data_IF_496576132816
#
_entry.id   IF_496576132816
#
_cell.length_a   1.000
_cell.length_b   1.000
_cell.length_c   1.000
_cell.angle_alpha   90.00
_cell.angle_beta   90.00
_cell.angle_gamma   90.00
#
_symmetry.space_group_name_H-M   'P 1'
#
loop_
_entity.id
_entity.type
_entity.pdbx_description
1 polymer ?
#
# COMPACT_ATOMS: atom_id res chain seq x y z
N UNK A 1 15.24 -0.81 -1.83
CA UNK A 1 16.25 0.13 -1.35
C UNK A 1 16.06 1.59 -1.73
N UNK A 2 15.18 2.80 -0.82
CA UNK A 2 14.69 2.36 0.68
C UNK A 2 13.55 3.42 0.91
N UNK A 3 12.38 2.73 0.77
CA UNK A 3 11.04 3.39 1.24
C UNK A 3 10.56 4.10 2.73
N UNK A 4 11.77 4.29 3.82
CA UNK A 4 12.05 4.25 4.73
C UNK A 4 12.65 5.60 5.35
N UNK A 5 12.10 6.50 5.85
CA UNK A 5 12.56 7.98 6.11
C UNK A 5 13.83 8.01 6.95
N UNK A 6 14.05 7.15 7.86
CA UNK A 6 15.43 7.04 8.59
C UNK A 6 15.40 5.72 9.44
N UNK A 7 16.34 5.19 10.33
CA UNK A 7 16.94 4.03 10.66
C UNK A 7 15.50 4.20 12.10
N UNK A 8 15.50 5.21 12.69
CA UNK A 8 14.44 4.94 14.15
C UNK A 8 13.47 4.92 13.53
N UNK A 9 12.65 5.49 12.79
CA UNK A 9 11.54 5.41 12.12
C UNK A 9 11.20 4.36 11.71
N UNK A 10 12.10 3.61 11.12
CA UNK A 10 12.26 1.92 10.35
C UNK A 10 12.38 0.90 11.61
N UNK A 11 12.84 1.14 12.67
CA UNK A 11 13.46 0.29 13.81
C UNK A 11 12.04 0.38 14.53
N UNK A 12 10.81 1.67 14.45
CA UNK A 12 10.17 1.59 15.35
C UNK A 12 9.19 1.48 14.61
N UNK A 13 8.58 1.21 13.43
CA UNK A 13 8.09 0.65 12.85
C UNK A 13 7.99 -0.98 12.39
N UNK A 14 9.24 -1.10 12.53
CA UNK A 14 9.57 -2.19 12.54
C UNK A 14 8.79 -3.56 13.95
N UNK A 15 9.56 -2.40 15.29
CA UNK A 15 8.95 -3.21 16.34
C UNK A 15 7.52 -2.95 16.57
N UNK A 16 6.91 -2.05 16.07
CA UNK A 16 5.52 -2.08 16.14
C UNK A 16 4.50 -3.26 15.01
N UNK A 17 5.44 -3.89 14.20
CA UNK A 17 5.15 -4.59 13.18
C UNK A 17 5.10 -6.39 13.96
N UNK A 18 6.08 -6.11 14.35
CA UNK A 18 6.79 -7.43 14.84
C UNK A 18 6.05 -8.42 15.72
N UNK A 19 5.47 -8.19 16.49
CA UNK A 19 4.25 -8.53 17.60
C UNK A 19 2.53 -8.67 16.67
N UNK A 20 2.33 -8.26 15.60
CA UNK A 20 1.49 -8.30 14.87
C UNK A 20 1.52 -9.71 14.12
N UNK A 21 2.68 -9.92 13.39
CA UNK A 21 3.10 -10.73 12.73
C UNK A 21 3.11 -12.18 13.34
N UNK A 22 1.67 -13.41 13.37
CA UNK A 22 2.08 -14.30 13.61
C UNK A 22 2.81 -15.18 13.49
N UNK A 23 3.51 -15.21 12.14
CA UNK A 23 4.84 -16.31 11.33
C UNK A 23 5.89 -15.21 11.27
N UNK A 24 7.00 -15.35 12.19
CA UNK A 24 8.17 -14.68 12.55
C UNK A 24 8.87 -14.75 11.23
N UNK A 25 8.65 -15.64 10.95
CA UNK A 25 9.71 -15.91 9.51
C UNK A 25 9.29 -15.10 8.25
N UNK A 26 8.07 -14.31 8.35
CA UNK A 26 7.14 -13.15 7.48
C UNK A 26 7.37 -12.29 7.89
N UNK A 27 7.52 -11.81 9.25
CA UNK A 27 8.45 -10.17 9.43
C UNK A 27 8.66 -9.29 8.07
N UNK A 28 9.63 -10.00 7.68
CA UNK A 28 10.44 -9.01 6.44
C UNK A 28 9.20 -8.87 5.28
N UNK A 29 8.59 -10.17 4.85
CA UNK A 29 7.26 -9.78 4.07
C UNK A 29 6.53 -8.67 4.38
N UNK A 30 5.38 -8.89 5.23
CA UNK A 30 4.95 -7.44 6.14
C UNK A 30 5.59 -6.53 6.20
N UNK A 31 6.54 -6.02 6.33
CA UNK A 31 6.69 -5.07 6.46
C UNK A 31 7.35 -4.19 5.85
N UNK A 32 7.83 -5.15 4.20
CA UNK A 32 7.99 -4.66 2.99
C UNK A 32 6.79 -4.31 2.10
N UNK A 33 5.59 -5.10 2.80
CA UNK A 33 4.16 -4.69 2.11
C UNK A 33 3.67 -3.55 2.74
N UNK A 34 3.73 -3.36 3.87
CA UNK A 34 3.23 -2.28 4.83
C UNK A 34 3.99 -0.83 4.48
N UNK A 35 4.92 -0.81 4.11
CA UNK A 35 6.03 0.47 3.84
C UNK A 35 5.48 0.82 2.06
N UNK A 36 5.47 -0.22 1.62
CA UNK A 36 5.29 -0.30 0.03
C UNK A 36 3.77 0.95 0.29
N UNK A 37 2.87 0.28 1.07
CA UNK A 37 1.41 0.98 1.06
C UNK A 37 1.85 2.30 1.53
N UNK A 38 2.45 2.80 2.70
CA UNK A 38 2.84 3.57 3.16
C UNK A 38 3.41 4.70 2.00
N UNK A 39 4.19 4.61 1.36
CA UNK A 39 4.20 5.40 0.15
C UNK A 39 3.17 5.66 -0.86
N UNK A 40 2.22 4.51 -0.92
CA UNK A 40 1.07 4.77 -2.31
C UNK A 40 -0.04 5.96 -1.64
N UNK A 41 -0.45 5.38 -0.02
CA UNK A 41 -0.64 5.97 1.02
C UNK A 41 -0.52 6.72 2.02
N UNK A 42 0.34 7.83 1.56
CA UNK A 42 0.98 8.76 2.67
C UNK A 42 -0.23 9.12 3.69
N UNK A 43 -1.09 9.69 3.59
CA UNK A 43 -2.04 9.95 4.40
C UNK A 43 -2.84 9.15 5.47
N UNK A 44 -2.33 7.63 5.74
CA UNK A 44 -2.78 6.66 6.61
C UNK A 44 -1.46 6.53 7.32
N UNK A 45 -1.95 6.30 8.68
CA UNK A 45 -1.34 6.09 9.52
C UNK A 45 0.19 4.88 9.38
N UNK A 46 0.78 4.72 9.75
CA UNK A 46 1.70 3.40 9.99
C UNK A 46 1.40 2.28 10.79
N UNK A 47 1.19 2.75 11.69
CA UNK A 47 0.35 1.62 12.39
C UNK A 47 -1.27 0.78 11.98
N UNK A 48 -1.86 1.72 11.82
CA UNK A 48 -2.77 1.63 11.09
C UNK A 48 -2.70 0.98 9.52
N UNK A 49 -1.82 1.33 8.98
CA UNK A 49 -1.97 0.23 8.04
C UNK A 49 -1.25 -0.83 7.91
N UNK A 50 -0.33 -1.14 9.21
CA UNK A 50 0.29 -2.38 9.82
C UNK A 50 -1.13 -3.41 10.17
N UNK A 51 -1.99 -3.01 10.98
CA UNK A 51 -2.83 -3.38 11.48
C UNK A 51 -4.04 -4.10 10.26
N UNK A 52 -4.13 -2.94 9.33
CA UNK A 52 -5.03 -3.57 8.61
C UNK A 52 -4.71 -4.96 7.54
N UNK A 53 -3.17 -4.55 7.21
CA UNK A 53 -2.86 -5.80 6.11
C UNK A 53 -2.40 -7.20 7.37
N UNK A 54 -2.09 -7.16 8.40
CA UNK A 54 -1.46 -8.23 9.25
C UNK A 54 -3.03 -8.57 9.55
N UNK A 55 -4.02 -8.25 9.81
CA UNK A 55 -5.39 -8.59 10.29
C UNK A 55 -5.80 -8.85 8.79
N UNK A 56 -6.02 -8.60 8.05
CA UNK A 56 -6.87 -9.13 6.83
C UNK A 56 -5.81 -10.16 6.04
N UNK A 57 -4.26 -9.80 6.41
CA UNK A 57 -3.69 -11.48 5.98
C UNK A 57 -3.81 -12.66 6.83
N UNK A 58 -4.27 -12.58 7.79
CA UNK A 58 -4.73 -13.52 8.52
C UNK A 58 -5.79 -14.04 8.34
N UNK A 59 -7.25 -13.41 8.35
CA UNK A 59 -8.31 -13.87 8.34
C UNK A 59 -8.44 -14.29 6.90
N UNK A 60 -8.39 -13.48 6.16
CA UNK A 60 -8.09 -14.71 4.66
C UNK A 60 -7.48 -15.27 4.07
N UNK A 61 -5.93 -15.78 5.24
CA UNK A 61 -4.80 -16.82 5.01
C UNK A 61 -3.58 -16.56 3.65
N UNK A 62 -4.25 -15.41 3.34
CA UNK A 62 -3.43 -14.54 1.82
C UNK A 62 -2.18 -14.21 2.46
N UNK A 63 -0.86 -14.22 1.62
CA UNK A 63 0.39 -13.60 1.75
C UNK A 63 0.36 -12.10 1.89
N UNK A 64 1.14 -11.41 2.90
CA UNK A 64 1.14 -9.81 3.12
C UNK A 64 1.19 -8.47 1.61
N UNK A 65 1.97 -9.33 0.69
CA UNK A 65 1.87 -8.96 -0.77
C UNK A 65 0.34 -9.03 -1.10
N UNK A 66 -0.19 -9.59 -1.46
CA UNK A 66 -1.78 -10.42 -1.95
C UNK A 66 -3.03 -9.28 -1.01
N UNK A 67 -2.55 -9.35 0.17
CA UNK A 67 -3.41 -8.04 0.89
C UNK A 67 -2.94 -6.86 0.31
N UNK A 68 -1.59 -6.41 0.03
CA UNK A 68 -1.39 -4.87 0.17
C UNK A 68 -1.84 -4.27 -1.43
N UNK A 69 -1.43 -5.29 -2.45
CA UNK A 69 -2.25 -5.71 -3.58
C UNK A 69 -3.23 -5.29 -3.75
N UNK A 70 -4.29 -5.87 -2.83
CA UNK A 70 -5.82 -5.64 -2.86
C UNK A 70 -6.06 -4.00 -2.00
N UNK A 71 -5.29 -3.35 -1.30
CA UNK A 71 -5.51 -2.22 -0.54
C UNK A 71 -4.95 -1.09 -1.85
N UNK A 72 -4.12 -1.74 -2.18
CA UNK A 72 -3.19 -0.57 -3.35
C UNK A 72 -4.54 -0.68 -4.55
N UNK A 73 -5.13 -1.76 -4.89
CA UNK A 73 -5.79 -1.73 -5.65
C UNK A 73 -7.31 -0.84 -5.63
N UNK A 74 -7.86 -0.39 -4.71
CA UNK A 74 -8.89 -0.29 -4.02
C UNK A 74 -8.62 1.70 -3.99
N UNK A 75 -7.36 2.09 -3.34
CA UNK A 75 -6.77 3.51 -3.46
C UNK A 75 -6.36 3.46 -5.03
N UNK A 76 -6.21 2.90 -5.59
CA UNK A 76 -5.72 3.17 -7.32
C UNK A 76 -7.51 3.62 -8.15
N UNK A 77 -8.77 2.52 -7.24
CA UNK A 77 -9.39 2.82 -8.14
C UNK A 77 -10.32 3.98 -8.05
N UNK A 78 -10.73 4.34 -7.09
CA UNK A 78 -11.48 5.32 -5.96
C UNK A 78 -10.76 6.37 -5.08
N UNK A 79 -9.39 6.12 -4.81
CA UNK A 79 -8.75 7.05 -3.74
C UNK A 79 -9.28 6.70 -2.40
N UNK A 80 -8.95 7.68 -1.32
CA UNK A 80 -9.24 7.28 0.34
C UNK A 80 -10.09 8.53 0.55
N UNK A 81 -11.45 8.74 0.07
CA UNK A 81 -12.12 9.95 0.55
C UNK A 81 -12.74 10.43 1.88
N UNK A 82 -12.75 9.54 2.87
CA UNK A 82 -12.80 9.22 4.04
C UNK A 82 -11.74 9.15 4.80
N UNK A 83 -10.52 8.90 4.29
CA UNK A 83 -9.49 8.06 5.37
C UNK A 83 -9.67 6.88 5.78
N UNK A 84 -10.72 6.00 6.14
CA UNK A 84 -11.22 4.85 5.82
C UNK A 84 -10.68 3.55 5.38
N UNK A 85 -9.73 3.86 4.42
CA UNK A 85 -9.73 2.52 3.60
C UNK A 85 -9.02 1.25 4.76
N UNK A 86 -7.86 1.70 5.28
CA UNK A 86 -6.89 0.38 6.18
C UNK A 86 -7.81 0.54 7.63
N UNK A 87 -8.66 1.11 8.20
CA UNK A 87 -9.89 0.53 9.57
C UNK A 87 -10.93 0.03 8.33
N UNK A 88 -11.29 0.18 7.08
CA UNK A 88 -12.38 -0.72 6.74
C UNK A 88 -11.21 -2.10 6.24
N UNK A 89 -10.28 -2.17 6.04
CA UNK A 89 -9.45 -3.34 5.92
C UNK A 89 -9.47 -4.37 6.71
N UNK A 90 -9.31 -3.64 8.01
CA UNK A 90 -8.96 -4.28 9.11
C UNK A 90 -10.33 -4.69 9.81
N UNK A 91 -11.32 -4.03 9.72
CA UNK A 91 -12.60 -4.23 10.93
C UNK A 91 -13.38 -5.39 9.88
N UNK A 92 -13.44 -4.99 8.60
CA UNK A 92 -14.19 -5.73 8.11
C UNK A 92 -13.92 -7.19 7.49
N UNK A 93 -12.39 -7.36 7.08
CA UNK A 93 -11.92 -8.68 6.80
C UNK A 93 -12.05 -9.85 7.17
N UNK A 94 -12.64 -10.10 8.34
CA UNK A 94 -12.66 -11.10 9.52
C UNK A 94 -14.56 -11.87 8.56
N UNK A 95 -15.44 -10.70 8.57
CA UNK A 95 -16.94 -11.44 8.41
C UNK A 95 -16.47 -11.82 6.41
N UNK A 96 -16.09 -10.83 5.59
CA UNK A 96 -15.49 -11.33 4.00
C UNK A 96 -15.31 -12.59 4.09
N UNK A 97 -13.78 -12.91 4.92
CA UNK A 97 -13.48 -14.09 4.86
C UNK A 97 -13.93 -14.96 5.45
N UNK A 98 -15.10 -15.16 6.59
CA UNK A 98 -15.84 -15.69 6.64
C UNK A 98 -17.07 -16.38 5.85
N UNK A 99 -17.67 -15.15 5.29
CA UNK A 99 -18.76 -15.63 3.98
C UNK A 99 -17.52 -16.51 2.39
N UNK A 100 -16.50 -16.86 3.11
CA UNK A 100 -15.78 -17.50 2.16
C UNK A 100 -15.10 -16.47 0.76
N UNK A 101 -14.74 -15.33 0.65
CA UNK A 101 -14.50 -14.44 0.04
C UNK A 101 -12.81 -13.80 0.19
N UNK A 102 -12.23 -13.66 -0.90
CA UNK A 102 -10.78 -13.17 -1.15
C UNK A 102 -10.52 -11.52 -0.62
N UNK A 103 -9.07 -11.59 -0.05
CA UNK A 103 -9.30 -9.41 -0.06
C UNK A 103 -9.20 -9.25 -1.24
N UNK A 104 -9.10 -9.91 -2.66
CA UNK A 104 -9.08 -9.15 -3.77
C UNK A 104 -10.57 -8.74 -4.24
N UNK A 105 -11.45 -9.97 -3.72
CA UNK A 105 -13.13 -9.78 -3.87
C UNK A 105 -13.29 -8.41 -2.86
N UNK A 106 -13.33 -8.49 -1.70
CA UNK A 106 -13.09 -7.11 -0.69
C UNK A 106 -12.68 -6.06 -1.33
N UNK A 107 -12.07 -6.23 -2.07
CA UNK A 107 -10.98 -4.63 -2.66
C UNK A 107 -12.09 -4.44 -4.06
N UNK A 108 -13.03 -5.24 -4.46
CA UNK A 108 -13.35 -5.35 -5.75
C UNK A 108 -14.85 -4.58 -5.49
N UNK A 109 -15.23 -5.18 -4.35
CA UNK A 109 -16.66 -4.94 -4.33
C UNK A 109 -16.31 -3.24 -3.84
N UNK A 110 -15.69 -3.22 -2.71
CA UNK A 110 -15.56 -1.67 -1.82
C UNK A 110 -15.18 -0.82 -3.12
N UNK A 111 -14.43 -0.92 -3.87
CA UNK A 111 -14.03 -0.18 -5.18
C UNK A 111 -15.50 0.34 -5.92
N UNK A 112 -15.71 -0.90 -6.17
CA UNK A 112 -17.26 -0.64 -7.22
C UNK A 112 -18.13 -0.05 -6.43
N UNK A 113 -18.58 0.31 -5.02
CA UNK A 113 -19.59 0.49 -4.26
C UNK A 113 -19.32 1.94 -4.50
N UNK A 114 -17.90 2.48 -3.90
CA UNK A 114 -17.68 3.56 -3.70
C UNK A 114 -17.83 4.34 -5.19
N UNK A 115 -17.32 3.68 -5.99
CA UNK A 115 -17.26 4.31 -7.62
C UNK A 115 -18.84 3.97 -7.85
N UNK A 116 -19.94 3.72 -7.75
CA UNK A 116 -21.37 3.62 -7.61
C UNK A 116 -21.86 4.61 -6.66
N UNK A 117 -20.82 5.40 -5.92
CA UNK A 117 -21.40 6.95 -5.09
C UNK A 117 -21.28 6.31 -3.44
N UNK A 118 -20.72 5.24 -3.49
CA UNK A 118 -20.72 4.81 -1.55
C UNK A 118 -19.95 6.33 -1.40
N UNK A 119 -20.83 6.70 -0.06
CA UNK A 119 -19.60 8.05 1.01
C UNK A 119 -18.39 7.58 1.14
N UNK A 120 -18.08 6.59 1.86
CA UNK A 120 -17.07 5.99 2.28
C UNK A 120 -16.65 4.53 1.35
N UNK A 121 -15.45 4.00 2.63
CA UNK A 121 -15.20 2.78 2.57
C UNK A 121 -16.15 1.66 3.90
N UNK A 122 -15.79 2.40 4.63
CA UNK A 122 -16.77 1.81 5.85
C UNK A 122 -18.32 1.62 5.59
N UNK A 123 -19.22 2.03 4.78
CA UNK A 123 -20.59 2.22 4.70
C UNK A 123 -21.23 0.32 3.72
N UNK A 124 -20.36 0.38 2.66
CA UNK A 124 -20.36 -0.71 2.32
C UNK A 124 -19.84 -2.18 2.52
N UNK A 125 -18.88 -1.89 3.71
CA UNK A 125 -18.45 -3.07 4.97
C UNK A 125 -18.99 -3.11 5.71
N UNK A 126 -19.90 -2.05 6.40
CA UNK A 126 -21.03 -2.20 7.44
C UNK A 126 -21.82 -2.91 6.61
N UNK A 127 -22.76 -2.63 5.35
CA UNK A 127 -23.43 -3.50 4.57
C UNK A 127 -23.01 -5.22 4.72
N UNK A 128 -22.05 -5.39 3.95
CA UNK A 128 -21.19 -6.77 3.89
C UNK A 128 -21.69 -7.42 5.15
N UNK A 129 -20.99 -6.81 6.38
CA UNK A 129 -21.31 -7.28 7.87
C UNK A 129 -22.20 -7.75 8.14
N UNK A 130 -23.56 -6.88 7.78
CA UNK A 130 -25.00 -6.90 8.45
C UNK A 130 -25.40 -8.36 7.57
N UNK A 131 -25.19 -8.25 6.48
CA UNK A 131 -25.94 -8.88 5.33
C UNK A 131 -25.34 -10.52 5.55
N UNK A 132 -23.86 -10.46 5.04
CA UNK A 132 -23.80 -11.17 5.20
C UNK A 132 -22.87 -12.62 5.54
N UNK A 133 -22.55 -11.35 6.95
CA UNK A 133 -21.87 -11.85 8.13
C UNK A 133 -22.80 -12.06 9.73
N UNK A 134 -23.65 -11.38 9.48
CA UNK A 134 -24.52 -11.72 10.82
C UNK A 134 -25.78 -12.02 10.21
N UNK A 135 -26.48 -11.53 9.42
CA UNK A 135 -28.32 -11.79 9.23
C UNK A 135 -28.11 -13.59 8.09
N UNK A 136 -27.24 -13.30 7.28
CA UNK A 136 -27.20 -14.74 6.57
C UNK A 136 -27.34 -15.75 7.27
N UNK A 137 -26.31 -15.67 8.74
CA UNK A 137 -25.83 -16.41 9.65
C UNK A 137 -27.19 -17.18 10.18
N UNK A 138 -27.98 -16.11 10.69
CA UNK A 138 -29.09 -16.37 11.85
C UNK A 138 -30.79 -16.72 11.30
N UNK A 139 -30.93 -18.05 11.47
CA UNK A 139 -32.17 -18.48 10.87
C UNK A 139 -33.79 -17.66 11.46
N UNK A 140 -33.80 -16.59 12.11
CA UNK A 140 -34.87 -15.33 12.95
C UNK A 140 -34.28 -14.37 11.39
N UNK A 141 -33.19 -13.64 11.70
CA UNK A 141 -33.59 -13.11 10.38
C UNK A 141 -34.09 -13.59 8.57
N UNK A 142 -33.46 -14.81 8.76
CA UNK A 142 -33.46 -15.55 7.14
C UNK A 142 -34.94 -15.74 7.27
N UNK A 143 -35.50 -15.97 8.37
CA UNK A 143 -37.21 -16.50 8.56
C UNK A 143 -37.86 -15.31 8.13
N UNK A 144 -37.44 -13.73 8.74
CA UNK A 144 -37.97 -12.79 8.28
C UNK A 144 -37.67 -12.23 6.67
N UNK A 145 -36.63 -12.57 6.81
CA UNK A 145 -36.70 -12.41 4.70
C UNK A 145 -37.63 -13.56 3.90
N UNK A 146 -37.47 -14.55 3.96
CA UNK A 146 -38.24 -15.31 3.42
C UNK A 146 -39.65 -15.73 3.63
N UNK A 147 -40.14 -14.84 4.80
CA UNK A 147 -41.61 -14.32 5.11
C UNK A 147 -42.00 -13.18 4.42
N UNK A 148 -41.27 -11.96 4.16
CA UNK A 148 -41.19 -10.24 3.00
C UNK A 148 -41.47 -10.97 1.97
N UNK A 149 -40.26 -12.38 1.80
CA UNK A 149 -40.37 -12.63 0.38
C UNK A 149 -41.97 -13.61 -0.14
N UNK A 150 -42.84 -13.46 0.68
CA UNK A 150 -44.32 -14.36 0.66
C UNK A 150 -43.99 -15.60 0.89
N UNK A 151 -43.34 -16.17 1.90
CA UNK A 151 -43.37 -17.91 2.69
C UNK A 151 -44.20 -17.52 3.59
N UNK A 152 -44.81 -18.55 3.65
CA UNK A 152 -45.83 -18.98 4.76
C UNK A 152 -45.29 -18.97 6.32
N UNK A 153 -45.04 -18.50 7.48
CA UNK A 153 -44.60 -18.24 8.56
C UNK A 153 -43.80 -19.63 8.87
N UNK A 154 -44.46 -21.37 8.71
CA UNK A 154 -43.92 -22.57 8.63
C UNK A 154 -43.21 -22.71 7.67
N UNK A 155 -43.33 -21.85 6.35
CA UNK A 155 -42.32 -22.84 4.91
C UNK A 155 -41.01 -21.86 5.23
N UNK A 156 -40.99 -20.25 5.69
CA UNK A 156 -40.22 -19.65 5.83
C UNK A 156 -39.31 -19.99 7.21
N UNK A 157 -39.66 -20.34 8.55
CA UNK A 157 -38.86 -21.03 9.13
C UNK A 157 -38.26 -22.24 8.87
N UNK A 158 -38.41 -23.25 7.93
CA UNK A 158 -38.10 -24.18 7.22
C UNK A 158 -37.01 -23.75 6.46
N UNK A 159 -37.31 -22.99 5.46
CA UNK A 159 -36.22 -22.75 4.44
C UNK A 159 -34.91 -21.37 5.12
N UNK A 160 -35.08 -20.97 5.84
CA UNK A 160 -33.64 -20.22 7.12
C UNK A 160 -33.11 -21.08 8.30
N UNK A 161 -33.69 -22.26 8.29
CA UNK A 161 -33.30 -23.33 9.18
C UNK A 161 -32.20 -23.97 7.80
N UNK A 162 -32.67 -24.65 6.93
CA UNK A 162 -32.15 -25.11 5.55
C UNK A 162 -30.89 -24.63 5.14
N UNK A 163 -31.30 -23.19 5.14
CA UNK A 163 -30.23 -22.10 4.47
C UNK A 163 -29.03 -22.22 5.43
N UNK A 164 -28.99 -21.73 6.42
CA UNK A 164 -28.46 -21.65 7.50
C UNK A 164 -28.00 -23.07 8.28
N UNK A 165 -28.46 -23.94 7.63
CA UNK A 165 -27.57 -25.11 8.34
C UNK A 165 -26.29 -25.26 6.85
N UNK A 166 -27.04 -24.35 5.86
CA UNK A 166 -25.73 -24.85 4.77
C UNK A 166 -24.72 -23.86 4.89
N UNK A 167 -25.21 -22.78 4.79
CA UNK A 167 -24.01 -21.62 5.33
C UNK A 167 -23.31 -21.66 6.24
N UNK A 168 -23.88 -22.19 7.20
CA UNK A 168 -22.81 -22.33 8.58
C UNK A 168 -22.20 -23.85 8.89
N UNK A 169 -22.34 -24.45 7.84
CA UNK A 169 -21.99 -26.39 7.49
C UNK A 169 -20.65 -26.26 7.50
N UNK A 170 -19.81 -25.23 7.58
CA UNK A 170 -18.11 -25.44 7.37
C UNK A 170 -17.92 -26.41 6.11
N UNK A 171 -18.93 -26.67 5.32
CA UNK A 171 -18.29 -26.85 3.86
C UNK A 171 -18.58 -25.97 3.11
N UNK A 172 -17.63 -25.91 2.42
CA UNK A 172 -17.11 -24.53 1.30
C UNK A 172 -18.09 -24.54 0.08
N UNK A 173 -18.84 -26.00 -0.62
CA UNK A 173 -19.09 -25.90 -1.64
C UNK A 173 -20.68 -25.66 -1.10
N UNK A 174 -21.49 -26.23 0.21
CA UNK A 174 -22.62 -25.80 0.55
C UNK A 174 -22.76 -24.86 1.00
N UNK A 175 -22.48 -23.69 1.90
CA UNK A 175 -22.05 -22.05 1.62
C UNK A 175 -21.75 -21.37 1.13
N UNK A 176 -21.31 -21.69 -0.47
CA UNK A 176 -21.05 -21.24 -2.03
C UNK A 176 -22.44 -21.00 -2.07
N UNK A 177 -22.97 -22.76 -2.46
CA UNK A 177 -24.22 -22.42 -2.74
C UNK A 177 -25.68 -21.86 -1.80
N UNK A 178 -25.61 -21.89 -0.90
CA UNK A 178 -26.32 -20.75 0.12
C UNK A 178 -26.49 -19.37 -0.70
N UNK A 179 -25.06 -19.16 -0.62
CA UNK A 179 -24.79 -17.76 -0.42
C UNK A 179 -25.36 -17.29 -2.23
N UNK A 180 -24.74 -18.11 -2.90
CA UNK A 180 -25.54 -18.14 -4.27
C UNK A 180 -26.87 -17.74 -4.65
N UNK A 181 -27.44 -19.15 -4.06
CA UNK A 181 -29.37 -18.90 -3.84
C UNK A 181 -29.72 -17.84 -3.56
N UNK A 182 -28.90 -17.23 -2.60
CA UNK A 182 -29.44 -15.67 -1.70
C UNK A 182 -28.99 -14.79 -2.81
N UNK A 183 -27.99 -14.74 -3.63
CA UNK A 183 -27.86 -13.94 -4.90
C UNK A 183 -28.73 -13.62 -6.02
N UNK A 184 -29.17 -15.24 -6.36
CA UNK A 184 -30.16 -15.11 -7.33
C UNK A 184 -31.96 -14.90 -6.69
N UNK A 185 -31.99 -15.14 -6.10
CA UNK A 185 -33.33 -14.44 -5.53
C UNK A 185 -33.41 -13.15 -5.22
N UNK A 186 -31.99 -12.61 -5.08
CA UNK A 186 -32.27 -11.06 -4.80
C UNK A 186 -31.76 -10.20 -5.98
N UNK A 187 -31.45 -10.98 -6.91
CA UNK A 187 -31.13 -10.68 -8.75
C UNK A 187 -32.42 -11.14 -9.06
N UNK A 188 -33.16 -11.77 -9.16
CA UNK A 188 -34.54 -11.82 -9.16
C UNK A 188 -36.04 -11.12 -8.78
N UNK A 189 -35.43 -9.80 -8.01
CA UNK A 189 -36.47 -9.08 -7.20
C UNK A 189 -36.06 -7.66 -8.08
N UNK A 190 -37.35 -7.26 -7.82
CA UNK A 190 -37.32 -5.74 -8.89
C UNK A 190 -37.01 -4.80 -7.94
N UNK A 191 -37.00 -3.29 -8.28
CA UNK A 191 -35.87 -2.68 -8.00
C UNK A 191 -36.34 -2.25 -6.45
N UNK A 192 -37.63 -2.25 -6.29
CA UNK A 192 -38.30 -1.99 -4.67
C UNK A 192 -38.07 -2.83 -3.77
N UNK A 193 -38.54 -4.09 -4.19
CA UNK A 193 -38.53 -5.28 -3.52
C UNK A 193 -36.95 -6.03 -2.95
N UNK A 194 -35.81 -5.56 -3.86
CA UNK A 194 -34.44 -5.76 -3.46
C UNK A 194 -34.42 -4.74 -2.72
N UNK A 195 -34.59 -3.49 -2.69
CA UNK A 195 -34.44 -2.69 -1.51
C UNK A 195 -34.57 -2.95 -0.44
N UNK A 196 -36.29 -3.50 -0.27
CA UNK A 196 -36.94 -4.01 1.34
C UNK A 196 -36.18 -5.14 1.71
N UNK A 197 -35.90 -6.20 0.47
CA UNK A 197 -34.93 -7.12 0.79
C UNK A 197 -33.41 -6.60 1.87
N UNK A 198 -33.09 -6.27 0.99
CA UNK A 198 -31.58 -5.51 1.28
C UNK A 198 -32.03 -4.77 2.82
N UNK A 199 -33.02 -3.93 3.00
CA UNK A 199 -33.16 -3.08 4.66
C UNK A 199 -33.72 -4.40 5.41
N UNK A 200 -34.20 -5.28 5.42
CA UNK A 200 -34.44 -6.42 5.95
C UNK A 200 -33.13 -6.96 6.28
N UNK A 201 -32.18 -7.10 5.70
CA UNK A 201 -30.99 -7.83 5.69
C UNK A 201 -29.66 -6.79 6.33
N UNK A 202 -30.80 -5.73 6.96
CA UNK A 202 -29.42 -4.95 7.82
C UNK A 202 -28.95 -3.92 7.13
N UNK A 203 -29.30 -3.39 5.89
CA UNK A 203 -28.91 -1.98 5.20
C UNK A 203 -29.83 -1.24 5.89
N UNK A 204 -29.46 -0.49 6.95
CA UNK A 204 -29.85 0.67 7.19
C UNK A 204 -29.00 1.88 6.40
N UNK A 205 -27.93 1.35 6.20
CA UNK A 205 -27.63 1.64 4.93
C UNK A 205 -27.81 2.15 3.35
N UNK A 206 -28.62 1.36 3.62
CA UNK A 206 -29.39 1.48 2.25
C UNK A 206 -30.76 2.82 2.07
N UNK A 207 -30.56 3.54 2.96
CA UNK A 207 -31.26 4.89 2.92
C UNK A 207 -29.96 5.84 2.37
N UNK A 208 -29.10 5.79 2.44
CA UNK A 208 -27.85 6.68 1.80
C UNK A 208 -26.87 6.28 0.96
N UNK A 209 -26.46 5.34 0.71
CA UNK A 209 -26.15 4.34 -0.03
C UNK A 209 -26.89 3.47 -1.00
N UNK A 210 -28.15 3.48 -1.06
CA UNK A 210 -29.39 2.62 -1.44
C UNK A 210 -28.66 2.06 -2.81
N UNK A 211 -28.61 3.11 -3.93
CA UNK A 211 -28.43 2.93 -5.55
C UNK A 211 -26.78 2.36 -5.72
N UNK A 212 -25.87 2.69 -4.77
CA UNK A 212 -25.21 2.02 -4.96
C UNK A 212 -24.88 0.64 -4.66
N UNK A 213 -25.28 0.34 -3.49
CA UNK A 213 -25.64 -1.13 -2.72
C UNK A 213 -26.82 -2.38 -4.01
N UNK A 214 -27.75 -1.23 -4.18
CA UNK A 214 -28.59 -2.00 -5.34
C UNK A 214 -28.11 -2.88 -6.70
N UNK A 215 -26.99 -1.96 -7.00
CA UNK A 215 -26.02 -2.25 -8.10
C UNK A 215 -24.98 -3.42 -7.56
N UNK A 216 -24.57 -3.38 -6.65
CA UNK A 216 -22.94 -3.81 -5.90
C UNK A 216 -23.04 -4.91 -5.18
N UNK A 217 -24.65 -5.15 -4.50
CA UNK A 217 -24.20 -6.56 -3.60
C UNK A 217 -23.64 -7.98 -3.85
N UNK A 218 -23.90 -8.21 -5.26
CA UNK A 218 -23.06 -9.20 -5.50
C UNK A 218 -21.66 -9.56 -5.94
N UNK A 219 -21.48 -8.41 -5.91
CA UNK A 219 -19.76 -8.04 -6.59
C UNK A 219 -18.82 -8.80 -5.74
N UNK A 220 -18.88 -8.76 -4.20
CA UNK A 220 -17.86 -9.84 -3.63
C UNK A 220 -17.74 -11.36 -3.88
N UNK A 221 -18.83 -11.46 -4.27
CA UNK A 221 -19.33 -13.03 -4.54
C UNK A 221 -18.37 -13.87 -6.00
N UNK A 222 -18.21 -12.53 -6.97
CA UNK A 222 -17.60 -12.80 -7.94
C UNK A 222 -16.53 -12.81 -8.37
N UNK A 223 -16.26 -13.20 -9.18
CA UNK A 223 -14.23 -13.04 -9.40
C UNK A 223 -13.87 -11.96 -10.03
N UNK A 224 -12.70 -11.81 -8.63
CA UNK A 224 -12.22 -10.67 -8.61
C UNK A 224 -10.90 -9.85 -9.75
N UNK A 225 -11.10 -8.75 -10.65
CA UNK A 225 -9.94 -8.83 -11.17
C UNK A 225 -8.31 -8.95 -10.53
N UNK A 226 -7.66 -9.28 -11.54
CA UNK A 226 -6.41 -9.70 -11.41
C UNK A 226 -5.70 -8.33 -10.36
N UNK A 227 -5.18 -8.55 -9.41
CA UNK A 227 -4.48 -7.36 -8.64
C UNK A 227 -2.81 -7.26 -8.50
N UNK A 228 -2.20 -8.31 -9.15
CA UNK A 228 -0.85 -8.69 -8.88
C UNK A 228 -0.30 -8.02 -9.13
N UNK A 229 0.62 -7.34 -8.01
CA UNK A 229 1.97 -6.27 -8.48
C UNK A 229 1.14 -4.89 -8.17
N UNK A 230 0.18 -4.71 -8.30
CA UNK A 230 -0.62 -3.46 -8.24
C UNK A 230 0.68 -2.26 -7.32
N UNK A 231 0.42 -3.29 -5.91
CA UNK A 231 1.38 -2.08 -5.11
C UNK A 231 3.08 -1.79 -5.88
N UNK A 232 3.67 -2.70 -6.21
CA UNK A 232 5.13 -2.15 -6.88
C UNK A 232 4.62 -1.34 -8.05
N UNK A 233 3.72 -1.85 -9.05
CA UNK A 233 3.27 -0.41 -9.96
C UNK A 233 2.72 1.14 -8.93
N UNK A 234 2.29 1.29 -8.21
CA UNK A 234 2.21 2.33 -8.05
C UNK A 234 3.35 2.94 -6.90
N UNK A 235 3.90 2.41 -6.62
CA UNK A 235 5.79 2.29 -5.94
C UNK A 235 6.10 3.03 -7.15
N UNK A 236 6.35 2.40 -8.05
CA UNK A 236 7.13 2.62 -9.13
C UNK A 236 6.43 4.14 -9.86
N UNK A 237 5.60 4.48 -10.25
CA UNK A 237 4.77 5.35 -10.56
C UNK A 237 4.87 6.76 -9.60
N UNK A 238 4.54 6.29 -8.43
CA UNK A 238 5.27 7.89 -7.57
C UNK A 238 6.59 8.24 -7.25
N UNK A 239 7.29 7.00 -8.03
CA UNK A 239 8.40 7.35 -7.58
C UNK A 239 9.26 7.81 -8.80
N UNK A 240 8.48 7.47 -9.69
CA UNK A 240 8.58 7.89 -11.48
C UNK A 240 8.34 9.71 -11.43
N UNK A 241 7.10 10.01 -10.74
CA UNK A 241 6.72 11.05 -10.68
C UNK A 241 6.85 12.39 -9.90
N UNK A 242 8.26 11.87 -8.77
CA UNK A 242 8.97 12.79 -8.04
C UNK A 242 10.37 12.27 -8.10
N UNK A 243 10.99 12.91 -9.16
CA UNK A 243 12.33 12.56 -9.82
C UNK A 243 13.26 13.20 -8.23
N UNK A 244 12.87 13.58 -7.06
CA UNK A 244 13.57 13.76 -5.75
C UNK A 244 13.63 12.97 -4.95
N UNK A 245 12.34 11.49 -5.20
CA UNK A 245 12.20 10.37 -4.29
C UNK A 245 13.70 9.89 -4.28
N UNK A 246 14.50 9.10 -4.93
CA UNK A 246 15.47 8.84 -5.09
C UNK A 246 17.12 9.47 -4.13
N UNK A 247 16.54 11.24 -4.05
CA UNK A 247 17.05 11.73 -3.25
C UNK A 247 16.83 11.80 -1.75
N UNK A 248 15.87 11.47 -1.82
CA UNK A 248 15.39 11.75 -0.13
C UNK A 248 15.54 10.45 0.08
N UNK A 249 15.32 9.45 -0.69
CA UNK A 249 15.50 8.08 -0.10
C UNK A 249 17.45 8.22 -0.52
N UNK A 250 18.19 8.85 -0.95
CA UNK A 250 19.79 8.32 -0.88
C UNK A 250 19.98 9.50 0.62
N UNK A 251 19.19 10.51 0.88
CA UNK A 251 19.30 11.17 1.69
C UNK A 251 18.69 10.06 2.99
N UNK A 252 18.02 9.39 3.14
CA UNK A 252 17.75 8.72 4.59
C UNK A 252 18.80 7.40 4.24
N UNK A 253 19.15 6.92 3.42
CA UNK A 253 20.25 6.01 3.10
C UNK A 253 21.52 6.50 3.71
N UNK A 254 22.28 8.17 3.29
CA UNK A 254 23.08 8.89 3.65
C UNK A 254 23.18 8.80 5.43
N UNK A 255 22.06 9.66 5.96
CA UNK A 255 21.52 9.41 7.42
C UNK A 255 21.64 8.29 8.15
N UNK A 256 21.08 7.05 7.37
CA UNK A 256 20.98 5.76 8.05
C UNK A 256 22.57 4.97 8.45
N UNK A 257 23.50 6.07 7.52
CA UNK A 257 25.14 5.04 7.50
C UNK A 257 25.20 6.31 8.40
N UNK A 258 25.13 7.62 8.42
CA UNK A 258 25.56 8.74 9.36
C UNK A 258 25.53 8.37 10.77
N UNK A 259 24.23 7.46 11.28
CA UNK A 259 24.12 6.90 12.52
C UNK A 259 25.22 6.01 13.28
N UNK A 260 25.55 5.18 12.38
CA UNK A 260 26.85 3.69 12.15
C UNK A 260 27.88 4.51 12.71
N UNK A 261 28.43 6.06 12.41
CA UNK A 261 29.48 6.14 11.86
C UNK A 261 29.21 7.27 13.13
N UNK A 262 30.26 7.09 14.22
CA UNK A 262 29.97 7.82 15.77
C UNK A 262 30.72 9.33 15.42
N UNK A 263 30.03 9.94 16.67
CA UNK A 263 30.74 11.85 16.04
C UNK A 263 31.74 12.41 15.39
N UNK A 264 32.88 11.84 15.80
CA UNK A 264 33.89 12.21 14.94
C UNK A 264 34.63 12.45 13.41
N UNK A 265 33.45 11.24 13.00
CA UNK A 265 33.60 11.97 11.29
C UNK A 265 33.01 12.70 10.63
N UNK A 266 31.83 13.13 11.15
CA UNK A 266 30.90 14.54 10.91
C UNK A 266 31.42 15.73 10.89
N UNK A 267 32.76 15.51 12.24
CA UNK A 267 33.39 16.93 11.75
C UNK A 267 34.22 16.80 10.62
N UNK A 268 34.45 16.00 10.17
CA UNK A 268 35.60 15.94 8.64
C UNK A 268 34.76 15.89 7.65
N UNK A 269 33.23 14.73 7.43
CA UNK A 269 32.70 15.52 6.19
C UNK A 269 31.98 16.56 6.19
N UNK A 270 31.82 17.57 7.19
CA UNK A 270 30.93 18.58 7.10
C UNK A 270 31.96 19.38 6.10
N UNK A 271 32.67 19.52 5.71
CA UNK A 271 33.18 20.97 4.38
C UNK A 271 32.64 19.96 2.75
N UNK A 272 32.60 18.91 3.09
CA UNK A 272 32.56 17.73 1.77
C UNK A 272 30.51 17.92 1.39
N UNK A 273 30.42 17.99 2.51
CA UNK A 273 29.06 18.22 2.51
C UNK A 273 28.45 19.84 2.28
N UNK A 274 28.83 20.23 2.49
CA UNK A 274 28.82 21.73 2.70
C UNK A 274 29.05 21.75 1.29
N UNK A 275 30.42 21.94 0.71
CA UNK A 275 29.94 21.92 -0.86
C UNK A 275 29.30 21.17 -2.04
N UNK A 276 28.97 19.94 -1.52
CA UNK A 276 27.87 19.36 -2.54
C UNK A 276 26.73 20.17 -2.30
N UNK A 277 26.16 20.51 -1.31
CA UNK A 277 25.10 20.97 -0.93
C UNK A 277 25.28 22.87 -1.69
N UNK A 278 26.21 23.58 -1.71
CA UNK A 278 26.99 23.99 -2.38
C UNK A 278 26.22 24.36 -4.17
N UNK A 279 26.95 23.20 -4.78
CA UNK A 279 26.78 22.45 -5.80
C UNK A 279 25.21 22.26 -6.46
N UNK A 280 24.12 21.75 -5.46
CA UNK A 280 23.14 21.02 -5.83
C UNK A 280 22.59 22.87 -5.97
N UNK A 281 22.29 23.74 -5.09
CA UNK A 281 21.83 25.03 -4.65
C UNK A 281 22.22 26.00 -6.03
N UNK A 282 23.44 26.13 -6.42
CA UNK A 282 24.18 26.84 -6.95
C UNK A 282 23.35 26.52 -8.82
N UNK A 283 23.43 25.27 -8.64
CA UNK A 283 22.58 24.33 -10.52
C UNK A 283 21.29 24.20 -10.11
N UNK A 284 20.38 24.81 -9.54
CA UNK A 284 19.18 24.57 -9.02
C UNK A 284 18.12 24.83 -10.58
N UNK A 285 18.59 25.98 -10.76
CA UNK A 285 17.78 26.09 -12.36
C UNK A 285 18.05 25.36 -13.40
N UNK A 286 19.02 25.07 -13.83
CA UNK A 286 19.45 23.93 -14.69
C UNK A 286 18.99 22.56 -14.35
N UNK A 287 18.72 22.13 -12.89
CA UNK A 287 18.11 20.75 -12.63
C UNK A 287 16.69 21.15 -12.79
N UNK A 288 16.02 21.96 -12.64
CA UNK A 288 14.55 22.71 -12.67
C UNK A 288 14.01 23.19 -13.93
N UNK A 289 15.35 22.91 -15.20
CA UNK A 289 14.89 23.25 -16.41
C UNK A 289 15.02 21.66 -17.56
N UNK A 290 15.46 20.67 -16.73
CA UNK A 290 15.75 19.32 -17.02
C UNK A 290 14.15 18.67 -17.04
N UNK A 291 13.25 19.54 -16.47
CA UNK A 291 11.70 18.89 -15.83
C UNK A 291 11.33 19.02 -16.80
N UNK A 292 11.10 20.14 -17.96
CA UNK A 292 10.20 20.47 -18.87
C UNK A 292 10.08 19.50 -20.02
N UNK A 293 11.17 18.34 -20.23
CA UNK A 293 11.14 17.87 -21.50
C UNK A 293 11.08 16.59 -21.82
N UNK A 294 9.73 15.85 -22.07
CA UNK A 294 9.20 14.63 -21.38
C UNK A 294 9.07 13.27 -22.23
N UNK A 295 10.21 13.36 -23.00
CA UNK A 295 10.68 11.69 -24.03
C UNK A 295 12.07 11.54 -23.73
N UNK A 296 12.78 12.58 -23.74
CA UNK A 296 14.42 12.19 -23.99
C UNK A 296 15.03 12.35 -22.73
N UNK A 297 14.73 12.91 -22.11
CA UNK A 297 15.23 13.71 -20.50
C UNK A 297 15.02 12.74 -19.58
N UNK A 298 14.29 11.38 -19.46
CA UNK A 298 13.82 10.36 -18.44
C UNK A 298 14.90 9.40 -18.56
N UNK A 299 15.66 9.11 -19.12
CA UNK A 299 16.91 8.20 -19.64
C UNK A 299 18.29 8.73 -19.05
N UNK A 300 18.65 10.01 -19.74
CA UNK A 300 19.20 10.64 -18.97
C UNK A 300 19.57 11.42 -18.09
N UNK A 301 18.09 12.08 -16.99
CA UNK A 301 18.33 12.17 -15.67
C UNK A 301 18.39 11.11 -14.78
N UNK A 302 17.95 9.98 -15.11
CA UNK A 302 17.91 8.83 -14.52
C UNK A 302 19.27 8.11 -14.04
N UNK A 303 20.34 8.40 -15.82
CA UNK A 303 21.36 7.99 -15.73
C UNK A 303 22.56 8.65 -15.37
N UNK A 304 22.68 10.43 -14.81
CA UNK A 304 22.82 11.38 -14.15
C UNK A 304 23.04 11.00 -12.65
N UNK A 305 21.42 10.82 -12.37
CA UNK A 305 21.32 10.32 -10.85
C UNK A 305 22.45 9.35 -10.69
N UNK A 306 22.25 7.63 -11.12
CA UNK A 306 22.50 6.56 -11.40
C UNK A 306 24.32 6.94 -10.83
N UNK A 307 24.89 7.86 -12.11
CA UNK A 307 26.43 8.12 -11.82
C UNK A 307 26.66 8.23 -11.30
N UNK A 308 26.02 9.73 -10.55
CA UNK A 308 26.16 10.70 -9.18
C UNK A 308 26.22 9.80 -7.73
N UNK A 309 25.28 8.70 -7.39
CA UNK A 309 24.83 7.66 -6.07
C UNK A 309 26.20 6.93 -6.64
N UNK A 310 26.42 6.76 -7.52
CA UNK A 310 27.89 5.70 -7.81
C UNK A 310 28.87 6.24 -7.32
N UNK A 311 29.10 7.74 -7.53
CA UNK A 311 30.09 8.29 -6.76
C UNK A 311 30.06 8.48 -5.71
N UNK A 312 29.03 8.93 -5.04
CA UNK A 312 28.97 9.01 -3.39
C UNK A 312 28.70 7.64 -2.49
N UNK A 313 28.11 6.47 -3.17
CA UNK A 313 28.39 5.05 -2.51
C UNK A 313 30.44 4.67 -3.03
N UNK A 314 30.48 5.06 -3.95
CA UNK A 314 32.29 4.65 -3.85
C UNK A 314 33.11 5.76 -2.84
N UNK A 315 32.41 6.66 -2.65
CA UNK A 315 33.03 7.98 -1.43
C UNK A 315 32.74 7.20 -0.17
N UNK A 316 31.82 6.94 0.14
CA UNK A 316 31.22 6.33 2.06
C UNK A 316 32.14 4.95 1.73
N UNK A 317 31.93 4.13 0.56
CA UNK A 317 33.11 2.91 0.47
C UNK A 317 34.44 3.48 0.71
N UNK A 318 34.80 4.26 0.47
CA UNK A 318 36.73 4.73 0.27
C UNK A 318 36.69 4.92 1.60
N UNK A 319 35.99 6.04 2.29
CA UNK A 319 35.75 5.70 3.94
C UNK A 319 36.08 5.04 4.45
N UNK A 320 35.04 3.93 4.60
CA UNK A 320 35.08 2.71 4.90
C UNK A 320 36.13 1.75 5.43
N UNK A 321 36.68 1.81 3.92
CA UNK A 321 37.55 1.27 3.65
C UNK A 321 39.23 1.89 4.18
N UNK A 322 39.36 3.18 4.03
CA UNK A 322 40.39 3.82 4.83
C UNK A 322 40.48 3.97 5.94
N UNK A 323 38.99 3.18 6.96
CA UNK A 323 39.40 3.20 9.00
C UNK A 323 39.25 1.69 9.03
N UNK A 324 39.11 0.73 8.24
CA UNK A 324 40.00 -0.66 7.97
C UNK A 324 41.63 -1.05 8.15
N UNK A 325 41.90 0.31 7.80
CA UNK A 325 43.24 0.23 7.68
C UNK A 325 43.81 1.06 8.73
N UNK A 326 44.01 0.69 10.05
CA UNK A 326 44.75 1.80 11.17
C UNK A 326 45.49 1.99 10.82
N UNK A 327 46.18 3.51 10.49
CA UNK A 327 47.08 4.45 10.43
C UNK A 327 46.39 5.82 9.78
N UNK A 328 47.16 6.96 10.69
CA UNK A 328 46.72 7.90 10.91
C UNK A 328 47.46 8.79 9.14
N UNK A 329 48.62 8.48 8.95
CA UNK A 329 49.51 8.50 7.63
C UNK A 329 48.48 8.31 6.49
N UNK A 330 47.04 6.92 6.78
CA UNK A 330 46.43 6.98 5.14
C UNK A 330 45.02 7.93 4.95
N UNK A 331 44.78 8.16 6.37
CA UNK A 331 43.55 9.48 6.72
C UNK A 331 43.89 10.60 5.67
N UNK A 332 45.35 11.14 5.95
CA UNK A 332 45.64 12.39 5.31
C UNK A 332 45.90 11.78 3.44
N UNK A 333 46.52 11.01 3.13
CA UNK A 333 46.54 10.77 1.17
C UNK A 333 45.02 10.35 0.92
N UNK A 334 44.17 9.29 1.85
CA UNK A 334 42.88 9.12 1.79
C UNK A 334 42.20 10.61 1.23
N UNK A 335 42.03 11.40 1.99
CA UNK A 335 41.63 12.50 1.91
C UNK A 335 41.86 13.41 0.80
N UNK A 336 43.12 13.57 0.72
CA UNK A 336 43.71 14.23 -0.61
C UNK A 336 43.20 13.50 -1.74
N UNK A 337 43.51 12.24 -1.76
CA UNK A 337 42.62 11.50 -3.08
C UNK A 337 41.25 12.14 -3.14
N UNK A 338 40.48 11.79 -2.54
CA UNK A 338 38.53 11.92 -1.73
C UNK A 338 38.52 13.20 -2.71
N UNK A 339 38.94 13.93 -2.16
CA UNK A 339 38.91 15.75 -2.76
C UNK A 339 39.39 15.69 -4.42
N UNK A 340 40.64 14.93 -4.54
CA UNK A 340 40.68 15.12 -6.60
C UNK A 340 39.88 13.93 -7.24
N UNK A 341 39.01 12.86 -6.77
CA UNK A 341 38.25 11.66 -7.30
C UNK A 341 37.32 12.86 -7.15
N UNK A 342 36.81 13.56 -6.24
CA UNK A 342 35.15 13.58 -6.33
C UNK A 342 35.33 15.43 -7.32
N UNK A 343 36.44 16.40 -7.14
CA UNK A 343 36.23 17.29 -7.87
C UNK A 343 36.88 16.56 -9.49
N UNK A 344 37.58 15.56 -9.33
CA UNK A 344 37.61 15.17 -11.06
C UNK A 344 36.21 14.51 -11.70
N UNK A 345 35.50 13.39 -10.68
CA UNK A 345 34.01 13.38 -10.81
C UNK A 345 33.08 14.18 -11.10
N UNK A 346 33.16 15.50 -10.14
CA UNK A 346 32.33 16.25 -10.85
C UNK A 346 32.83 17.51 -11.90
N UNK A 347 33.81 17.36 -11.95
CA UNK A 347 34.39 17.59 -13.95
C UNK A 347 34.00 17.15 -14.47
N UNK A 348 33.63 15.72 -14.47
CA UNK A 348 33.30 14.88 -15.39
C UNK A 348 31.99 14.21 -15.84
N UNK A 349 31.66 14.51 -14.76
CA UNK A 349 30.17 14.74 -15.11
C UNK A 349 29.14 16.14 -15.62
N UNK A 350 30.11 17.32 -15.13
CA UNK A 350 29.80 18.49 -15.77
C UNK A 350 30.31 18.81 -17.49
N UNK A 351 31.22 17.73 -18.01
CA UNK A 351 31.72 17.73 -19.04
C UNK A 351 30.49 16.85 -19.88
N UNK A 352 29.81 16.12 -19.69
CA UNK A 352 29.15 15.23 -20.57
C UNK A 352 27.45 15.99 -20.25
N UNK A 353 27.11 16.83 -19.69
CA UNK A 353 25.98 18.03 -19.75
C UNK A 353 26.25 18.70 -21.04
N UNK A 354 25.54 18.29 -22.30
CA UNK A 354 25.64 19.35 -23.55
C UNK A 354 25.12 20.67 -23.50
N UNK A 355 26.19 21.24 -23.90
CA UNK A 355 26.07 23.07 -24.08
C UNK A 355 26.92 23.80 -23.00
N UNK A 356 27.55 22.95 -22.06
CA UNK A 356 28.46 23.35 -21.01
C UNK A 356 29.93 24.09 -21.73
N UNK A 357 30.64 25.11 -21.21
CA UNK A 357 31.59 25.07 -21.85
C UNK A 357 32.36 24.44 -21.06
N UNK A 358 33.75 23.74 -21.20
CA UNK A 358 34.54 23.16 -20.12
C UNK A 358 35.07 24.15 -19.67
N UNK A 359 35.25 24.11 -18.41
CA UNK A 359 36.02 24.32 -17.19
C UNK A 359 37.22 24.38 -17.83
N UNK A 360 37.85 25.69 -18.26
CA UNK A 360 39.26 25.60 -18.47
C UNK A 360 39.53 27.21 -17.55
N UNK A 361 40.65 27.18 -16.63
CA UNK A 361 41.04 28.68 -15.95
C UNK A 361 41.25 27.81 -14.68
#
# INVERSE_FOLDING_TARGET
>A
QGLISDRATGAAELSTLTPMVQDKSKVSEAFAATTKLQVVIPDSGSEEMQRAVTQTAKNFKESYSQVADSIAHAYMSVGDPQKDLADTFWEYSPYFASSGTSSAQMSNFLSQTVKEGAFNFDKPGDFFKEVFGVKALNADDMADYFGARGSGKKDAARQAEAFTADINSGDKQRAQGAIAALLADMASQDRNELKQSLTNLGSATGEDNADSILKTYGVAFEKAPDMTGTTDRLVSQQQAADPMTEYRQSQADIQMQMQDIGGNIMQSAVPAMKEFNSLLTDNKAQIEGLGSGIATGISNIVSFYHEFSGVINKVFIGLAGVLALKGTASMVKGTKNLYGDVTSAGKWAWNKIPGTRKFGG
#
